data_IF_192810900410
#
_entry.id   IF_192810900410
#
_cell.length_a   1.000
_cell.length_b   1.000
_cell.length_c   1.000
_cell.angle_alpha   90.00
_cell.angle_beta   90.00
_cell.angle_gamma   90.00
#
_symmetry.space_group_name_H-M   'P 1'
#
loop_
_entity.id
_entity.type
_entity.pdbx_description
1 polymer ?
#
# COMPACT_ATOMS: atom_id res chain seq x y z
N UNK A 1 0.49 6.06 3.86
CA UNK A 1 -0.79 5.23 3.48
C UNK A 1 -1.49 5.95 2.79
N UNK A 2 -1.57 5.83 1.60
CA UNK A 2 -2.27 6.25 -0.02
C UNK A 2 -2.79 5.68 -0.89
N UNK A 3 -2.84 4.24 -0.51
CA UNK A 3 -2.64 3.35 -1.74
C UNK A 3 -4.32 3.47 -1.66
N UNK A 4 -5.21 3.58 -3.15
CA UNK A 4 -5.80 2.92 -3.34
C UNK A 4 -6.83 1.44 -2.82
N UNK A 5 -6.33 0.62 -2.90
CA UNK A 5 -6.18 -0.42 -1.92
C UNK A 5 -6.52 -0.66 -0.51
N UNK A 6 -5.77 0.21 0.28
CA UNK A 6 -6.31 0.18 1.00
C UNK A 6 -7.64 0.47 1.83
N UNK A 7 -8.61 1.42 0.81
CA UNK A 7 -9.90 1.63 0.92
C UNK A 7 -10.65 0.27 0.79
N UNK A 8 -10.54 -0.43 -0.46
CA UNK A 8 -11.00 -1.52 -0.43
C UNK A 8 -10.70 -2.92 0.55
N UNK A 9 -9.54 -2.86 1.31
CA UNK A 9 -9.49 -3.51 2.29
C UNK A 9 -10.73 -3.26 3.66
N UNK A 10 -10.57 -1.47 3.84
CA UNK A 10 -11.45 -1.18 4.65
C UNK A 10 -13.45 -1.49 4.07
N UNK A 11 -13.15 -1.47 3.20
CA UNK A 11 -14.86 -1.60 2.72
C UNK A 11 -15.44 -3.35 2.68
N UNK A 12 -14.49 -3.76 2.29
CA UNK A 12 -14.28 -5.51 2.97
C UNK A 12 -14.49 -5.55 4.27
N UNK A 13 -14.14 -5.55 5.35
CA UNK A 13 -14.57 -5.28 6.80
C UNK A 13 -15.76 -4.36 6.96
N UNK A 14 -16.23 -3.08 6.43
CA UNK A 14 -16.86 -2.59 6.54
C UNK A 14 -18.37 -3.22 6.94
N UNK A 15 -18.48 -3.91 5.73
CA UNK A 15 -19.98 -4.64 5.51
C UNK A 15 -21.11 -3.45 4.69
N UNK A 16 -21.37 -4.09 3.70
CA UNK A 16 -22.40 -3.32 2.67
C UNK A 16 -22.50 -3.61 1.71
N UNK A 17 -23.70 -4.42 1.74
CA UNK A 17 -24.87 -4.41 0.24
C UNK A 17 -25.08 -2.47 0.01
N UNK A 18 -24.73 -2.20 -1.31
CA UNK A 18 -25.16 -0.80 -1.43
C UNK A 18 -26.73 -0.50 -1.43
N UNK A 19 -27.66 -0.63 -0.66
CA UNK A 19 -29.12 -0.38 -0.72
C UNK A 19 -29.36 0.35 0.56
N UNK A 20 -29.22 0.46 1.92
CA UNK A 20 -29.69 0.82 2.53
C UNK A 20 -29.14 2.18 3.16
N UNK A 21 -30.13 3.32 2.71
CA UNK A 21 -29.81 4.48 3.74
C UNK A 21 -31.11 4.63 4.68
N UNK A 22 -30.17 3.65 6.31
CA UNK A 22 -30.95 4.74 7.39
C UNK A 22 -29.72 4.15 8.21
N UNK A 23 -29.88 5.14 9.01
CA UNK A 23 -29.79 5.35 11.03
C UNK A 23 -28.55 4.43 11.70
N UNK A 24 -27.73 5.26 12.05
CA UNK A 24 -27.12 5.04 13.02
C UNK A 24 -27.01 3.49 13.50
N UNK A 25 -26.78 2.90 13.11
CA UNK A 25 -26.68 1.56 13.89
C UNK A 25 -25.81 0.70 12.45
N UNK A 26 -24.42 0.69 13.70
CA UNK A 26 -23.18 -0.01 13.02
C UNK A 26 -22.84 -1.35 12.85
N UNK A 27 -23.76 -1.36 11.97
CA UNK A 27 -23.79 -3.24 11.31
C UNK A 27 -22.33 -3.70 10.54
N UNK A 28 -21.89 -2.92 10.96
CA UNK A 28 -20.37 -3.39 10.08
C UNK A 28 -19.59 -4.44 10.65
N UNK A 29 -19.45 -5.42 10.29
CA UNK A 29 -18.57 -6.67 10.72
C UNK A 29 -16.94 -6.67 11.14
N UNK A 30 -16.54 -5.30 10.92
CA UNK A 30 -15.73 -4.81 11.26
C UNK A 30 -15.11 -3.09 11.10
N UNK A 31 -14.26 -2.44 11.94
CA UNK A 31 -13.62 -1.34 11.69
C UNK A 31 -12.32 -1.42 11.76
N UNK A 32 -11.72 0.08 10.88
CA UNK A 32 -10.03 -0.41 11.00
C UNK A 32 -9.96 0.88 10.99
N UNK A 33 -9.49 1.16 12.04
CA UNK A 33 -8.78 2.56 12.53
C UNK A 33 -6.91 3.19 12.48
N UNK A 34 -6.97 3.55 11.77
CA UNK A 34 -5.65 4.25 11.51
C UNK A 34 -5.53 5.91 12.14
N UNK A 35 -4.34 5.84 12.42
CA UNK A 35 -4.48 7.42 13.47
C UNK A 35 -3.10 7.57 14.14
N UNK A 36 -2.67 8.65 15.21
CA UNK A 36 -1.39 8.51 15.49
C UNK A 36 -0.99 6.93 16.63
N UNK A 37 -0.20 6.96 16.16
CA UNK A 37 -0.35 5.45 17.15
C UNK A 37 0.00 5.59 18.36
N UNK A 38 0.82 6.95 19.24
CA UNK A 38 0.64 7.41 20.36
C UNK A 38 -0.83 7.84 20.92
N UNK A 39 -1.85 8.09 20.45
CA UNK A 39 -3.19 8.53 20.60
C UNK A 39 -3.82 6.87 20.60
N UNK A 40 -3.54 5.97 19.65
CA UNK A 40 -4.04 4.99 19.75
C UNK A 40 -3.62 4.16 21.39
N UNK A 41 -2.56 4.27 21.68
CA UNK A 41 -1.50 3.20 22.72
C UNK A 41 -2.41 4.02 23.75
N UNK A 42 -2.71 5.53 23.82
CA UNK A 42 -3.58 6.30 25.13
C UNK A 42 -4.94 5.16 25.20
N UNK A 43 -5.51 5.15 23.74
CA UNK A 43 -6.84 4.76 24.03
C UNK A 43 -7.14 3.40 24.46
N UNK A 44 -6.18 2.47 24.30
CA UNK A 44 -5.93 1.31 24.67
C UNK A 44 -5.49 0.97 25.99
N UNK A 45 -4.41 1.79 26.67
CA UNK A 45 -3.70 2.03 27.73
C UNK A 45 -2.77 1.66 27.72
N UNK A 46 -1.26 1.98 27.94
CA UNK A 46 0.12 1.91 27.79
C UNK A 46 0.61 1.00 29.11
N UNK A 47 -0.08 0.41 30.36
CA UNK A 47 0.09 0.00 31.14
C UNK A 47 -1.36 -0.86 31.14
N UNK A 48 -0.69 -1.97 32.20
CA UNK A 48 -1.90 -2.81 32.97
C UNK A 48 -2.73 -2.19 34.03
N UNK A 49 -2.97 -0.81 34.50
CA UNK A 49 -3.25 0.36 35.28
C UNK A 49 -4.21 1.09 34.54
N UNK A 50 -4.03 1.24 33.33
CA UNK A 50 -4.27 2.63 32.67
C UNK A 50 -6.11 1.48 31.52
N UNK A 51 -5.42 0.33 31.40
CA UNK A 51 -5.99 -0.35 30.37
C UNK A 51 -7.58 -0.35 29.96
N UNK A 52 -8.18 -0.72 29.27
CA UNK A 52 -9.77 -1.18 29.37
C UNK A 52 -10.21 -2.46 29.67
N UNK A 53 -9.19 -3.12 29.34
CA UNK A 53 -9.77 -4.51 28.87
C UNK A 53 -8.50 -5.19 29.48
N UNK A 54 -8.44 -6.75 29.75
CA UNK A 54 -7.23 -7.16 30.63
C UNK A 54 -6.23 -7.61 28.99
N UNK A 55 -5.46 -7.47 29.47
CA UNK A 55 -4.31 -7.63 28.58
C UNK A 55 -4.56 -6.13 27.16
N UNK A 56 -5.14 -5.37 27.12
CA UNK A 56 -5.29 -4.95 25.94
C UNK A 56 -3.92 -3.44 26.36
N UNK A 57 -2.90 -3.35 27.00
CA UNK A 57 -1.95 -2.73 27.07
C UNK A 57 -0.60 -3.73 26.50
N UNK A 58 -1.07 -4.56 26.38
CA UNK A 58 0.45 -5.35 25.29
C UNK A 58 0.00 -5.14 23.94
N UNK A 59 -1.31 -4.88 23.19
CA UNK A 59 -1.23 -4.69 22.09
C UNK A 59 -1.06 -2.71 21.39
N UNK A 60 -0.65 -2.37 22.52
CA UNK A 60 -0.35 -0.77 22.59
C UNK A 60 0.77 -0.91 22.11
N UNK A 61 1.77 -1.51 22.45
CA UNK A 61 3.26 -2.17 22.65
C UNK A 61 3.61 -1.67 21.07
N UNK A 62 3.06 -2.91 20.61
CA UNK A 62 2.98 -3.26 19.08
C UNK A 62 2.51 -1.80 18.34
N UNK A 63 1.96 -1.28 18.65
CA UNK A 63 2.07 0.66 17.40
C UNK A 63 2.89 1.10 17.68
N UNK A 64 3.86 0.38 16.90
CA UNK A 64 5.31 1.31 16.33
C UNK A 64 5.21 1.01 14.79
N UNK A 65 5.56 2.45 14.23
CA UNK A 65 5.22 2.41 12.75
C UNK A 65 4.40 2.45 11.77
N UNK A 66 4.40 2.43 10.55
CA UNK A 66 3.01 2.09 10.06
C UNK A 66 2.08 1.32 10.16
N UNK A 67 1.26 1.09 11.33
CA UNK A 67 0.63 0.05 11.54
C UNK A 67 -0.81 0.99 12.08
N UNK A 68 -1.90 -0.05 12.07
CA UNK A 68 -2.78 0.31 12.38
C UNK A 68 -4.08 -0.87 12.98
N UNK A 69 -5.15 -0.38 13.76
CA UNK A 69 -6.12 -1.72 14.49
C UNK A 69 -7.84 -2.20 13.49
N UNK A 70 -7.38 -2.77 13.02
CA UNK A 70 -8.65 -3.81 12.85
C UNK A 70 -9.48 -4.39 14.21
N UNK A 71 -10.78 -3.86 14.53
CA UNK A 71 -11.70 -4.36 15.48
C UNK A 71 -12.97 -5.11 14.30
N UNK A 72 -12.94 -6.19 14.88
CA UNK A 72 -13.65 -7.14 13.93
C UNK A 72 -14.06 -8.65 14.26
N UNK A 73 -15.62 -9.21 14.44
CA UNK A 73 -16.37 -9.60 15.04
C UNK A 73 -15.90 -11.23 14.03
N UNK A 74 -15.25 -10.99 12.81
CA UNK A 74 -15.19 -12.47 11.81
C UNK A 74 -13.53 -13.14 13.02
N UNK A 75 -14.01 -14.78 12.06
CA UNK A 75 -13.18 -15.37 13.31
C UNK A 75 -11.97 -15.26 12.39
N UNK A 76 -10.96 -15.51 13.59
CA UNK A 76 -9.40 -15.60 13.09
C UNK A 76 -8.74 -15.83 12.08
N UNK A 77 -9.48 -16.79 11.36
CA UNK A 77 -9.37 -17.99 10.30
C UNK A 77 -9.34 -17.58 9.10
N UNK A 78 -10.53 -16.36 9.06
CA UNK A 78 -10.88 -15.68 7.72
C UNK A 78 -10.03 -14.42 7.70
N UNK A 79 -10.13 -14.05 8.97
CA UNK A 79 -9.06 -12.55 8.75
C UNK A 79 -7.87 -12.85 8.40
N UNK A 80 -6.66 -13.75 9.43
CA UNK A 80 -5.76 -14.20 8.59
C UNK A 80 -5.42 -14.73 7.27
N UNK A 81 -6.65 -16.16 6.41
CA UNK A 81 -7.12 -15.95 4.86
C UNK A 81 -7.21 -15.15 4.71
N UNK A 82 -7.70 -14.28 5.01
CA UNK A 82 -7.88 -12.91 4.03
C UNK A 82 -6.57 -12.12 3.50
N UNK A 83 -6.04 -11.11 4.95
CA UNK A 83 -4.72 -11.16 4.44
C UNK A 83 -3.54 -11.81 3.84
N UNK A 84 -2.98 -13.06 4.18
CA UNK A 84 -2.31 -14.47 3.30
C UNK A 84 -2.61 -13.80 1.79
N UNK A 85 -3.84 -13.72 1.36
CA UNK A 85 -4.24 -13.61 0.03
C UNK A 85 -3.98 -12.40 -0.40
N UNK A 86 -4.14 -11.53 0.51
CA UNK A 86 -3.63 -10.20 -0.13
C UNK A 86 -2.41 -9.29 -0.74
N UNK A 87 -2.42 -9.49 -1.90
CA UNK A 87 -1.28 -9.08 -2.71
C UNK A 87 -1.55 -8.20 -4.05
N UNK A 88 -1.88 -7.18 -3.62
CA UNK A 88 -2.21 -6.58 -5.01
C UNK A 88 -0.94 -5.33 -5.38
N UNK A 89 -0.52 -5.55 -6.98
CA UNK A 89 0.61 -4.58 -7.87
C UNK A 89 0.29 -3.22 -7.63
N UNK A 90 1.22 -2.65 -6.56
CA UNK A 90 1.15 -1.23 -6.59
C UNK A 90 2.44 -0.73 -7.08
N UNK A 91 2.27 1.00 -7.85
CA UNK A 91 3.48 1.43 -8.17
C UNK A 91 4.45 2.08 -7.23
N UNK A 92 5.89 1.52 -7.15
CA UNK A 92 6.78 1.61 -6.42
C UNK A 92 6.87 2.92 -5.93
N UNK A 93 7.82 3.39 -4.58
CA UNK A 93 7.46 4.15 -4.16
C UNK A 93 9.37 4.58 -3.88
N UNK A 94 9.97 6.10 -3.97
CA UNK A 94 11.26 6.37 -3.81
C UNK A 94 11.43 5.99 -2.57
N UNK A 95 13.02 5.79 -2.61
CA UNK A 95 13.86 5.11 -1.58
C UNK A 95 13.22 3.34 -1.30
N UNK A 96 12.69 2.71 -2.21
CA UNK A 96 12.67 1.55 -2.50
C UNK A 96 13.42 1.02 -3.39
N UNK A 97 14.11 -0.37 -3.06
CA UNK A 97 14.95 -1.33 -3.44
C UNK A 97 14.27 -1.72 -5.08
N UNK A 98 14.64 -1.96 -5.94
CA UNK A 98 14.02 -1.78 -7.03
C UNK A 98 13.68 -3.63 -7.39
N UNK A 99 12.94 -4.31 -7.48
CA UNK A 99 12.57 -5.91 -6.83
C UNK A 99 13.11 -6.49 -8.38
N UNK A 100 13.57 -5.60 -9.60
CA UNK A 100 13.67 -6.08 -10.49
C UNK A 100 14.36 -4.93 -11.24
N UNK A 101 15.14 -5.43 -12.53
CA UNK A 101 15.48 -4.44 -13.44
C UNK A 101 14.41 -4.16 -14.20
N UNK A 102 14.07 -2.88 -15.19
CA UNK A 102 12.91 -2.64 -15.94
C UNK A 102 13.96 -2.15 -16.82
N UNK A 103 13.38 -2.51 -17.97
CA UNK A 103 13.93 -1.72 -19.27
C UNK A 103 13.08 -1.31 -20.22
N UNK A 104 13.18 -0.19 -20.73
CA UNK A 104 11.97 0.32 -21.23
C UNK A 104 12.48 0.55 -22.84
N UNK A 105 11.58 -0.19 -23.63
CA UNK A 105 11.23 -0.36 -25.35
C UNK A 105 11.38 0.69 -26.12
N UNK A 106 11.37 1.08 -27.16
CA UNK A 106 11.11 2.14 -28.37
C UNK A 106 9.73 2.04 -28.46
N UNK A 107 9.45 0.87 -28.43
CA UNK A 107 7.67 0.48 -29.11
C UNK A 107 7.32 1.21 -27.82
N UNK A 108 7.28 0.71 -26.41
CA UNK A 108 6.19 1.49 -25.23
C UNK A 108 6.36 3.06 -25.01
N UNK A 109 7.23 3.65 -25.55
CA UNK A 109 7.81 4.80 -25.35
C UNK A 109 6.88 5.63 -26.83
N UNK A 110 6.84 4.78 -27.97
CA UNK A 110 6.13 5.55 -29.26
C UNK A 110 4.58 5.80 -28.82
N UNK A 111 3.99 4.77 -28.36
CA UNK A 111 2.48 4.65 -27.91
C UNK A 111 2.60 6.06 -27.20
N UNK A 112 2.85 6.60 -26.53
CA UNK A 112 2.83 7.83 -25.51
C UNK A 112 2.46 9.10 -26.41
N UNK A 113 2.06 10.22 -26.16
CA UNK A 113 1.39 11.88 -27.20
C UNK A 113 2.87 12.36 -26.98
N UNK A 114 3.50 13.60 -28.39
CA UNK A 114 4.48 14.05 -28.47
C UNK A 114 4.50 14.97 -27.24
N UNK A 115 3.49 15.27 -26.89
CA UNK A 115 3.06 16.42 -25.79
C UNK A 115 4.03 16.38 -24.44
N UNK A 116 4.38 14.75 -24.25
CA UNK A 116 4.99 14.44 -23.09
C UNK A 116 6.21 14.28 -23.20
N UNK A 117 7.12 14.87 -24.09
CA UNK A 117 8.52 14.28 -24.53
C UNK A 117 9.28 15.35 -23.86
N UNK A 118 8.26 16.69 -23.61
CA UNK A 118 9.27 17.69 -22.60
C UNK A 118 9.48 16.89 -21.02
N UNK A 119 7.85 16.47 -20.80
CA UNK A 119 8.22 15.70 -19.14
C UNK A 119 8.68 14.78 -19.33
N UNK A 120 9.19 14.12 -19.98
CA UNK A 120 10.19 12.82 -20.14
C UNK A 120 11.16 13.53 -20.07
N UNK A 121 11.79 14.45 -20.57
CA UNK A 121 12.91 14.50 -20.35
C UNK A 121 13.42 15.48 -19.32
N UNK A 122 12.77 16.00 -18.87
CA UNK A 122 12.59 16.33 -16.94
C UNK A 122 12.73 15.29 -16.18
N UNK A 123 12.15 13.95 -16.39
CA UNK A 123 12.43 12.90 -15.87
C UNK A 123 13.69 12.41 -16.01
N UNK A 124 14.14 12.76 -16.86
CA UNK A 124 15.90 12.11 -17.05
C UNK A 124 15.63 10.99 -18.22
N UNK A 125 14.27 11.03 -18.72
CA UNK A 125 14.36 9.78 -20.05
C UNK A 125 15.11 10.67 -21.17
N UNK A 126 16.05 10.45 -21.96
CA UNK A 126 16.33 10.63 -23.24
C UNK A 126 15.29 10.27 -24.23
N UNK A 127 15.06 11.20 -24.74
CA UNK A 127 13.81 11.49 -25.84
C UNK A 127 13.48 12.35 -26.36
N UNK A 128 13.25 12.00 -28.07
CA UNK A 128 13.01 13.24 -28.96
C UNK A 128 11.72 12.88 -29.85
N UNK A 129 11.45 13.42 -30.21
CA UNK A 129 10.11 13.46 -31.15
C UNK A 129 11.35 13.10 -32.97
N UNK A 130 10.50 11.69 -33.63
CA UNK A 130 11.29 11.06 -34.50
C UNK A 130 10.21 11.09 -35.37
N UNK A 131 9.89 11.48 -36.88
CA UNK A 131 9.30 11.19 -37.78
C UNK A 131 7.50 11.06 -36.82
N UNK A 132 7.01 12.43 -35.57
CA UNK A 132 5.96 12.57 -35.15
C UNK A 132 5.79 12.31 -34.11
N UNK A 133 6.56 10.84 -33.52
CA UNK A 133 6.44 10.18 -32.44
C UNK A 133 7.47 10.23 -31.83
N UNK A 134 7.66 9.70 -29.82
CA UNK A 134 8.04 9.82 -28.77
C UNK A 134 9.26 8.59 -29.63
N UNK A 135 10.83 8.36 -29.51
CA UNK A 135 11.16 7.94 -30.00
C UNK A 135 12.84 8.37 -28.66
N UNK A 136 13.45 7.37 -28.37
CA UNK A 136 15.19 7.87 -27.75
C UNK A 136 16.00 8.25 -28.63
N UNK A 137 16.62 9.31 -27.80
CA UNK A 137 17.50 9.89 -28.59
C UNK A 137 19.09 9.36 -29.00
N UNK A 138 19.53 9.26 -30.13
CA UNK A 138 20.29 8.75 -30.96
C UNK A 138 20.23 7.07 -31.39
N UNK A 139 19.12 7.44 -31.39
CA UNK A 139 18.04 6.04 -32.27
C UNK A 139 18.37 4.58 -31.29
N UNK A 140 18.65 4.86 -30.14
CA UNK A 140 18.49 4.08 -29.34
C UNK A 140 17.06 3.32 -29.16
N UNK A 141 17.39 1.95 -29.02
CA UNK A 141 15.91 0.85 -29.14
C UNK A 141 15.68 0.39 -27.72
N UNK A 142 16.35 0.79 -26.72
CA UNK A 142 15.91 0.03 -24.90
C UNK A 142 16.63 1.44 -24.22
N UNK A 143 16.14 1.58 -23.03
CA UNK A 143 16.69 2.36 -22.09
C UNK A 143 16.44 1.86 -20.60
N UNK A 144 17.63 1.11 -19.71
CA UNK A 144 17.24 0.56 -18.42
C UNK A 144 16.71 2.08 -16.99
N UNK A 145 15.48 1.81 -16.74
CA UNK A 145 15.18 3.36 -16.19
C UNK A 145 15.50 2.50 -14.57
N UNK A 146 15.63 1.59 -14.22
CA UNK A 146 16.03 0.92 -13.33
C UNK A 146 16.82 -0.46 -13.23
N UNK A 147 17.76 -0.94 -12.00
CA UNK A 147 18.45 -1.81 -11.92
C UNK A 147 17.86 -2.31 -10.75
N UNK A 148 17.73 -3.93 -10.28
CA UNK A 148 17.48 -4.80 -9.46
C UNK A 148 18.30 -4.60 -8.34
N UNK A 149 18.14 -4.43 -7.22
CA UNK A 149 18.64 -4.02 -5.80
C UNK A 149 18.99 -2.78 -5.62
N UNK A 150 18.67 -1.52 -6.39
CA UNK A 150 19.22 -0.45 -6.30
C UNK A 150 18.09 0.33 -5.68
N UNK A 151 17.71 1.81 -5.27
CA UNK A 151 16.85 2.58 -4.58
C UNK A 151 16.89 2.83 -5.83
N UNK A 152 15.01 3.17 -5.43
CA UNK A 152 14.40 4.17 -6.72
C UNK A 152 14.22 5.35 -6.28
N UNK A 153 14.41 6.37 -7.67
CA UNK A 153 14.38 7.64 -7.43
C UNK A 153 13.06 8.21 -7.69
N UNK A 154 12.91 9.30 -7.47
CA UNK A 154 11.17 10.10 -7.69
C UNK A 154 11.12 9.91 -8.75
N UNK A 155 11.77 10.54 -10.10
CA UNK A 155 12.00 10.61 -11.37
C UNK A 155 11.43 8.91 -11.99
N UNK A 156 12.11 8.28 -11.76
CA UNK A 156 12.36 6.26 -12.18
C UNK A 156 11.02 6.50 -11.50
N UNK A 157 10.76 6.46 -10.26
CA UNK A 157 8.99 6.07 -10.36
C UNK A 157 7.90 6.68 -10.70
N UNK A 158 8.41 8.04 -10.93
CA UNK A 158 7.61 8.92 -12.00
C UNK A 158 7.35 8.38 -13.05
N UNK A 159 8.13 7.41 -14.11
CA UNK A 159 8.64 7.10 -15.38
C UNK A 159 7.78 5.86 -15.22
N UNK A 160 8.05 4.81 -14.11
CA UNK A 160 7.37 3.54 -13.70
C UNK A 160 6.02 3.87 -14.02
N UNK A 161 5.21 4.91 -13.31
CA UNK A 161 3.77 5.24 -12.92
C UNK A 161 3.19 6.02 -14.55
N UNK A 162 3.86 6.53 -15.50
CA UNK A 162 3.44 6.56 -17.39
C UNK A 162 3.82 5.29 -17.99
N UNK A 163 4.28 4.41 -17.61
CA UNK A 163 4.59 3.19 -18.31
C UNK A 163 3.85 1.92 -17.85
N UNK A 164 3.07 2.70 -16.86
CA UNK A 164 1.96 1.45 -16.06
C UNK A 164 2.72 0.66 -15.50
N UNK A 165 4.24 0.58 -15.12
CA UNK A 165 5.09 -0.43 -14.47
C UNK A 165 4.62 -0.62 -13.28
N UNK A 166 4.04 -1.73 -12.43
CA UNK A 166 4.24 -1.90 -11.27
C UNK A 166 5.40 -2.28 -10.74
N UNK A 167 5.89 -1.99 -9.64
CA UNK A 167 7.18 -2.59 -9.23
C UNK A 167 7.49 -2.30 -7.56
N UNK A 168 5.75 -2.34 -6.71
CA UNK A 168 5.32 -2.73 -5.95
C UNK A 168 4.34 -3.70 -5.44
N UNK A 169 4.36 -4.51 -4.33
CA UNK A 169 3.17 -5.37 -3.60
C UNK A 169 2.18 -4.71 -2.89
N UNK A 170 1.55 -4.13 -2.34
CA UNK A 170 0.55 -4.22 -1.33
C UNK A 170 0.44 -5.08 -0.57
N UNK A 171 0.72 -5.17 0.72
CA UNK A 171 0.46 -5.86 1.63
C UNK A 171 -0.21 -5.52 3.20
N UNK A 172 -0.87 -6.17 3.69
CA UNK A 172 -0.72 -5.69 5.05
C UNK A 172 -0.38 -6.96 5.97
N UNK A 173 0.26 -6.95 6.70
CA UNK A 173 0.77 -7.90 7.93
C UNK A 173 0.15 -7.76 8.93
N UNK A 174 -0.39 -8.91 9.25
CA UNK A 174 -1.08 -8.86 10.86
C UNK A 174 0.15 -9.08 12.19
N UNK A 175 0.14 -8.37 12.82
CA UNK A 175 1.40 -8.39 13.70
C UNK A 175 1.05 -9.01 15.10
N UNK A 176 -0.29 -8.62 15.70
CA UNK A 176 -0.95 -9.19 16.75
C UNK A 176 -2.16 -8.86 17.13
N UNK A 177 -3.13 -10.40 17.72
CA UNK A 177 -4.82 -10.56 17.91
C UNK A 177 -4.86 -10.38 19.01
N UNK A 178 -5.74 -9.31 19.49
CA UNK A 178 -6.50 -9.79 20.81
C UNK A 178 -7.85 -10.14 21.01
N UNK A 179 -8.34 -10.65 21.96
CA UNK A 179 -9.48 -11.95 22.11
C UNK A 179 -10.27 -11.02 23.17
N UNK A 180 -11.33 -10.48 23.34
CA UNK A 180 -11.98 -9.91 24.23
C UNK A 180 -12.74 -11.04 24.87
N UNK A 181 -12.85 -12.05 24.57
CA UNK A 181 -13.89 -12.98 25.65
C UNK A 181 -12.86 -13.52 26.88
N UNK A 182 -11.82 -13.78 26.52
CA UNK A 182 -10.18 -14.30 27.42
C UNK A 182 -9.82 -13.54 27.51
N UNK A 183 -9.27 -12.32 27.00
CA UNK A 183 -7.71 -11.28 27.29
C UNK A 183 -6.63 -12.39 26.26
N UNK A 184 -7.22 -12.86 25.85
CA UNK A 184 -5.65 -13.92 25.21
C UNK A 184 -5.11 -13.04 24.10
N UNK A 185 -4.06 -13.00 24.19
CA UNK A 185 -3.06 -12.25 23.29
C UNK A 185 -2.13 -12.84 22.46
N UNK A 186 -2.07 -12.96 20.65
CA UNK A 186 -1.39 -13.75 19.97
C UNK A 186 -0.58 -12.97 19.30
N UNK A 187 0.99 -13.16 19.21
CA UNK A 187 1.52 -12.91 18.24
C UNK A 187 1.40 -13.36 17.09
N UNK A 188 0.93 -12.64 15.96
CA UNK A 188 1.14 -13.57 14.65
C UNK A 188 2.42 -12.72 13.89
N UNK A 189 3.20 -13.77 13.49
CA UNK A 189 4.01 -13.76 12.58
C UNK A 189 4.03 -14.06 10.84
#
# INVERSE_FOLDING_TARGET
>A
MRSNHFKDVRLHFRGGNSNDMDDGNDSGEGRLFLGKNKLLQIALGRSSEDEYSDNLHQISKSLTGSVGILCTNRSPKDVEGYFAKLAVEDFARAGQAAPRTVILTKSQIETHPVSMVEQFRKLGLPVEVKSGRVAFVGGREEWEVCKEGKELSVEQCKILVHMGVKLAVFRIELLTRWEKEDGTVNELQ
#
